data_IF_278333038603
#
_entry.id   IF_278333038603
#
_cell.length_a   1.000
_cell.length_b   1.000
_cell.length_c   1.000
_cell.angle_alpha   90.00
_cell.angle_beta   90.00
_cell.angle_gamma   90.00
#
_symmetry.space_group_name_H-M   'P 1'
#
loop_
_entity.id
_entity.type
_entity.pdbx_description
1 polymer ?
#
# COMPACT_ATOMS: atom_id res chain seq x y z
N UNK A 1 28.81 -11.66 50.24
CA UNK A 1 27.87 -12.77 50.16
C UNK A 1 26.76 -12.14 51.03
N UNK A 2 25.55 -11.81 50.24
CA UNK A 2 24.66 -12.72 49.33
C UNK A 2 24.43 -11.22 48.61
N UNK A 3 24.56 -11.62 47.29
CA UNK A 3 23.74 -10.42 46.16
C UNK A 3 22.45 -10.40 45.86
N UNK A 4 21.90 -9.15 45.66
CA UNK A 4 20.14 -9.28 45.30
C UNK A 4 19.49 -10.96 44.66
N UNK A 5 18.67 -11.46 45.30
CA UNK A 5 18.20 -12.53 44.18
C UNK A 5 17.56 -12.41 42.89
N UNK A 6 17.51 -12.88 42.14
CA UNK A 6 16.77 -12.60 40.64
C UNK A 6 15.33 -12.14 40.93
N UNK A 7 14.91 -10.69 40.47
CA UNK A 7 13.63 -10.41 40.59
C UNK A 7 12.63 -10.95 39.16
N UNK A 8 11.69 -12.53 40.32
CA UNK A 8 10.55 -12.61 39.36
C UNK A 8 9.47 -12.37 39.16
N UNK A 9 9.98 -10.78 38.62
CA UNK A 9 8.66 -9.86 38.61
C UNK A 9 8.64 -9.88 37.06
N UNK A 10 8.87 -10.34 36.24
CA UNK A 10 8.41 -10.23 34.99
C UNK A 10 7.64 -11.16 33.90
N UNK A 11 6.43 -11.16 34.64
CA UNK A 11 5.42 -11.57 34.20
C UNK A 11 4.85 -12.27 35.09
N UNK A 12 5.06 -12.23 36.26
CA UNK A 12 3.90 -12.75 37.37
C UNK A 12 2.53 -11.20 37.02
N UNK A 13 1.24 -12.09 37.05
CA UNK A 13 -0.02 -11.86 36.63
C UNK A 13 -0.30 -10.84 38.02
N UNK A 14 0.34 -11.16 39.49
CA UNK A 14 0.03 -10.66 40.92
C UNK A 14 0.30 -8.78 40.95
N UNK A 15 0.93 -8.81 40.39
CA UNK A 15 2.15 -7.61 40.13
C UNK A 15 1.35 -6.26 40.17
N UNK A 16 0.37 -6.11 39.82
CA UNK A 16 -0.59 -5.38 39.17
C UNK A 16 -1.61 -5.36 40.47
N UNK A 17 -1.49 -6.19 41.48
CA UNK A 17 -2.70 -6.54 42.53
C UNK A 17 -2.69 -6.09 43.86
N UNK A 18 -1.28 -5.02 43.96
CA UNK A 18 -1.17 -4.35 45.48
C UNK A 18 -1.98 -3.36 45.35
N UNK A 19 -2.52 -2.60 44.92
CA UNK A 19 -3.04 -1.24 45.01
C UNK A 19 -4.71 -1.55 45.30
N UNK A 20 -4.81 -2.42 44.18
CA UNK A 20 -6.28 -2.68 44.77
C UNK A 20 -6.55 -3.47 45.32
N UNK A 21 -5.82 -4.61 45.85
CA UNK A 21 -5.52 -5.07 47.18
C UNK A 21 -5.79 -4.55 48.38
N UNK A 22 -4.83 -3.74 48.49
CA UNK A 22 -4.91 -2.38 49.78
C UNK A 22 -5.86 -1.43 49.96
N UNK A 23 -6.89 -1.32 49.10
CA UNK A 23 -7.55 -0.20 48.72
C UNK A 23 -8.40 -0.77 49.17
N UNK A 24 -9.04 -2.57 49.03
CA UNK A 24 -10.20 -2.98 49.12
C UNK A 24 -11.19 -3.65 47.64
N UNK A 25 -10.21 -3.23 46.56
CA UNK A 25 -11.06 -3.01 45.53
C UNK A 25 -11.27 -4.18 44.69
N UNK A 26 -10.45 -5.16 45.53
CA UNK A 26 -10.23 -6.93 44.51
C UNK A 26 -11.41 -7.90 45.01
N UNK A 27 -12.29 -7.90 43.89
CA UNK A 27 -13.23 -9.13 43.80
C UNK A 27 -12.61 -10.36 45.05
N UNK A 28 -13.27 -11.07 45.65
CA UNK A 28 -13.51 -11.85 46.72
C UNK A 28 -12.83 -13.06 46.41
N UNK A 29 -12.83 -13.41 44.90
CA UNK A 29 -11.99 -14.58 44.84
C UNK A 29 -10.85 -14.12 44.39
N UNK A 30 -10.54 -13.03 43.50
CA UNK A 30 -9.29 -12.76 43.33
C UNK A 30 -8.41 -12.23 45.01
N UNK A 31 -9.27 -11.47 45.89
CA UNK A 31 -8.56 -11.56 47.30
C UNK A 31 -7.86 -12.56 47.34
N UNK A 32 -8.77 -13.53 47.61
CA UNK A 32 -8.48 -15.71 48.48
C UNK A 32 -6.63 -15.51 47.71
N UNK A 33 -7.17 -15.43 46.09
CA UNK A 33 -5.98 -15.85 45.44
C UNK A 33 -4.65 -15.33 45.52
N UNK A 34 -4.84 -13.88 45.86
CA UNK A 34 -3.60 -12.95 46.20
C UNK A 34 -3.06 -13.22 47.64
N UNK A 35 -4.29 -12.97 48.20
CA UNK A 35 -3.36 -13.89 49.34
C UNK A 35 -2.96 -14.62 50.19
N UNK A 36 -3.01 -15.96 48.59
CA UNK A 36 -2.50 -17.35 48.88
C UNK A 36 -1.05 -17.28 48.34
N UNK A 37 -1.17 -16.44 46.68
CA UNK A 37 0.67 -15.62 46.45
C UNK A 37 0.93 -15.15 47.49
N UNK A 38 0.73 -14.25 48.59
CA UNK A 38 1.33 -13.29 49.53
C UNK A 38 1.95 -14.21 50.00
N UNK A 39 1.74 -15.43 50.73
CA UNK A 39 2.39 -16.35 51.67
C UNK A 39 3.23 -16.91 50.87
N UNK A 40 3.85 -17.02 49.69
CA UNK A 40 4.83 -17.19 48.96
C UNK A 40 5.93 -16.24 48.34
N UNK A 41 5.25 -14.86 47.99
CA UNK A 41 6.23 -14.16 47.47
C UNK A 41 6.60 -12.82 48.37
N UNK A 42 7.22 -12.85 48.63
CA UNK A 42 8.38 -11.63 49.77
C UNK A 42 8.44 -9.85 48.48
N UNK A 43 8.23 -10.48 47.45
CA UNK A 43 8.60 -9.07 46.05
C UNK A 43 6.69 -8.42 46.50
N UNK A 44 5.48 -9.06 46.13
CA UNK A 44 4.65 -8.85 46.37
C UNK A 44 3.89 -8.06 47.71
N UNK A 45 4.89 -8.69 48.73
CA UNK A 45 4.55 -8.57 50.68
C UNK A 45 5.26 -6.91 50.22
N UNK A 46 6.39 -6.93 49.90
CA UNK A 46 7.11 -5.58 50.04
C UNK A 46 6.43 -4.65 49.30
N UNK A 47 5.45 -4.87 48.24
CA UNK A 47 4.79 -3.75 47.53
C UNK A 47 3.29 -3.29 48.21
N UNK A 48 2.79 -4.16 48.81
CA UNK A 48 1.53 -4.06 49.68
C UNK A 48 2.05 -3.21 50.75
N UNK A 49 2.99 -3.38 51.83
CA UNK A 49 4.13 -2.70 52.86
C UNK A 49 3.85 -1.16 52.33
N UNK A 50 4.78 -1.21 51.05
CA UNK A 50 4.85 0.89 50.45
C UNK A 50 2.92 1.11 50.33
N UNK A 51 2.12 0.25 50.07
CA UNK A 51 1.16 1.41 49.81
C UNK A 51 0.19 1.23 50.85
N UNK A 52 0.21 0.48 52.20
CA UNK A 52 -0.55 0.44 53.56
C UNK A 52 -0.51 1.09 54.15
N UNK A 53 0.18 2.64 53.78
CA UNK A 53 0.00 3.87 54.58
C UNK A 53 -0.75 4.99 54.06
N UNK A 54 -1.24 4.74 52.66
CA UNK A 54 -1.86 5.46 52.19
C UNK A 54 -3.71 5.46 51.91
N UNK A 55 -4.01 3.96 53.06
CA UNK A 55 -5.57 4.25 52.92
C UNK A 55 -6.07 5.11 54.36
N UNK A 56 -5.42 5.13 55.46
CA UNK A 56 -5.19 6.06 56.31
C UNK A 56 -5.83 7.26 56.17
N UNK A 57 -4.71 7.78 54.52
CA UNK A 57 -4.76 9.32 54.14
C UNK A 57 -6.14 9.59 53.43
N UNK A 58 -6.15 8.94 52.46
CA UNK A 58 -7.56 8.86 52.16
C UNK A 58 -8.87 8.68 52.77
N UNK A 59 -8.93 8.27 53.88
CA UNK A 59 -10.13 7.84 54.85
C UNK A 59 -10.25 9.56 55.63
N UNK A 60 -9.71 10.55 55.37
CA UNK A 60 -9.64 11.68 55.72
C UNK A 60 -10.33 13.02 54.44
N UNK A 61 -10.69 12.29 53.49
CA UNK A 61 -11.08 12.81 52.28
C UNK A 61 -13.01 12.47 52.35
N UNK A 62 -13.58 13.92 52.56
CA UNK A 62 -14.83 13.50 52.45
C UNK A 62 -15.57 12.71 51.26
N UNK A 63 -16.51 12.16 50.84
CA UNK A 63 -16.91 11.54 49.39
C UNK A 63 -17.51 13.43 48.73
N UNK A 64 -17.62 14.53 49.59
CA UNK A 64 -18.48 15.60 49.14
C UNK A 64 -16.83 16.32 48.81
N UNK A 65 -15.64 16.14 48.87
CA UNK A 65 -14.43 16.36 48.84
C UNK A 65 -13.95 16.01 47.28
N UNK A 66 -14.92 14.89 46.61
CA UNK A 66 -14.63 14.48 45.38
C UNK A 66 -15.65 14.97 44.41
N UNK A 67 -14.53 16.30 43.94
CA UNK A 67 -15.23 16.70 42.79
C UNK A 67 -15.55 15.64 41.28
N UNK A 68 -16.67 15.84 40.84
CA UNK A 68 -16.48 15.34 40.01
C UNK A 68 -15.62 15.52 38.75
N UNK A 69 -14.50 14.78 38.41
CA UNK A 69 -13.62 15.66 37.24
C UNK A 69 -14.52 16.07 35.69
N UNK A 70 -13.91 17.53 35.60
CA UNK A 70 -14.27 17.90 34.42
C UNK A 70 -13.76 17.44 33.74
N UNK A 71 -14.48 16.50 32.66
CA UNK A 71 -14.02 16.08 31.34
C UNK A 71 -13.46 17.14 30.33
N UNK A 72 -13.41 18.69 30.22
CA UNK A 72 -12.77 19.94 30.04
C UNK A 72 -11.88 19.88 30.39
N UNK A 73 -11.39 19.54 31.77
CA UNK A 73 -10.23 20.01 32.48
C UNK A 73 -8.98 19.04 32.64
N UNK A 74 -9.29 17.90 32.73
CA UNK A 74 -8.44 16.85 33.35
C UNK A 74 -8.39 15.68 32.00
N UNK A 75 -8.34 16.18 30.85
CA UNK A 75 -7.69 14.87 29.75
C UNK A 75 -6.53 15.32 29.67
N UNK A 76 -5.60 14.49 29.42
CA UNK A 76 -4.17 15.01 28.99
C UNK A 76 -4.46 15.48 27.27
N UNK A 77 -3.72 16.55 27.32
CA UNK A 77 -3.68 17.55 26.63
C UNK A 77 -3.60 16.87 25.03
N UNK A 78 -4.41 17.43 24.13
CA UNK A 78 -4.50 16.61 22.45
C UNK A 78 -3.38 16.08 21.78
N UNK A 79 -2.12 16.71 22.24
CA UNK A 79 -0.68 17.07 21.72
C UNK A 79 -0.04 15.89 22.49
N UNK A 80 -0.41 15.19 23.32
CA UNK A 80 0.39 14.01 23.81
C UNK A 80 -0.38 12.65 23.82
N UNK A 81 -1.79 12.79 23.04
CA UNK A 81 -2.68 11.84 22.29
C UNK A 81 -2.01 11.56 21.26
N UNK A 82 -2.04 12.80 20.19
CA UNK A 82 -1.44 12.29 18.97
C UNK A 82 -0.16 12.28 18.88
N UNK A 83 1.20 12.20 19.95
CA UNK A 83 2.79 11.81 20.16
C UNK A 83 2.46 10.44 20.30
N UNK A 84 1.73 10.20 21.19
CA UNK A 84 1.98 9.27 21.44
C UNK A 84 1.24 8.08 20.48
N UNK A 85 0.18 8.44 19.75
CA UNK A 85 -0.85 7.68 18.40
C UNK A 85 0.71 7.72 17.53
N UNK A 86 1.45 8.85 17.09
CA UNK A 86 2.53 8.67 16.19
C UNK A 86 3.73 7.93 16.92
N UNK A 87 4.06 8.02 17.82
CA UNK A 87 5.15 6.61 18.79
C UNK A 87 4.90 6.09 18.50
N UNK A 88 3.75 4.99 18.88
CA UNK A 88 2.84 3.87 18.53
C UNK A 88 3.06 3.36 17.25
N UNK A 89 2.52 3.91 16.36
CA UNK A 89 2.68 4.09 14.60
C UNK A 89 4.44 3.76 13.94
N UNK A 90 4.68 4.29 14.45
CA UNK A 90 6.31 4.53 14.19
C UNK A 90 6.98 3.37 14.44
N UNK A 91 6.62 2.55 15.95
CA UNK A 91 7.31 1.57 16.60
C UNK A 91 6.71 0.32 16.16
N UNK A 92 5.53 0.26 15.97
CA UNK A 92 4.31 -0.72 14.87
C UNK A 92 5.41 -0.81 13.53
N UNK A 93 5.22 0.10 12.75
CA UNK A 93 6.19 0.02 11.31
C UNK A 93 7.57 -0.20 11.88
N UNK A 94 8.34 0.16 12.36
CA UNK A 94 9.96 -0.78 12.58
C UNK A 94 9.15 -1.83 12.79
N UNK A 95 8.94 -2.73 13.71
CA UNK A 95 8.74 -4.43 13.73
C UNK A 95 7.94 -5.27 13.29
N UNK A 96 6.85 -4.09 11.92
CA UNK A 96 6.98 -4.82 10.84
C UNK A 96 7.64 -4.97 9.82
N UNK A 97 8.28 -3.99 9.72
CA UNK A 97 9.48 -3.89 8.56
C UNK A 97 10.94 -4.49 9.19
N UNK A 98 10.77 -5.04 10.34
CA UNK A 98 12.07 -5.65 11.11
C UNK A 98 11.43 -7.09 10.40
N UNK A 99 10.41 -7.49 10.79
CA UNK A 99 9.49 -8.81 10.99
C UNK A 99 9.41 -9.01 9.44
N UNK A 100 9.44 -8.33 8.53
CA UNK A 100 9.56 -8.04 6.67
C UNK A 100 10.91 -8.85 6.49
N UNK A 101 12.13 -8.10 7.31
CA UNK A 101 13.64 -8.19 6.48
C UNK A 101 14.05 -9.87 7.03
N UNK A 102 13.50 -10.43 8.43
CA UNK A 102 14.10 -11.51 8.58
C UNK A 102 13.23 -12.93 8.00
N UNK A 103 11.71 -12.52 7.15
CA UNK A 103 10.89 -13.65 6.46
C UNK A 103 11.63 -13.58 5.04
N UNK A 104 12.61 -12.37 4.96
CA UNK A 104 13.29 -12.14 3.33
C UNK A 104 14.40 -13.34 3.17
N UNK A 105 14.98 -13.90 4.02
CA UNK A 105 16.53 -14.30 4.78
C UNK A 105 16.18 -16.30 3.32
N UNK A 106 15.01 -16.60 4.34
CA UNK A 106 14.72 -18.01 4.09
C UNK A 106 13.48 -18.03 2.49
N UNK A 107 12.94 -16.64 2.85
CA UNK A 107 12.14 -17.06 1.46
C UNK A 107 13.24 -16.60 -0.34
N UNK A 108 14.31 -16.00 0.33
CA UNK A 108 15.30 -15.90 -0.72
C UNK A 108 16.03 -17.50 -1.09
N UNK A 109 16.35 -17.64 0.37
CA UNK A 109 16.99 -19.16 -0.26
C UNK A 109 16.01 -20.52 -0.97
N UNK A 110 14.66 -20.35 -0.34
CA UNK A 110 13.67 -21.15 -1.23
C UNK A 110 13.43 -20.70 -2.46
N UNK A 111 13.26 -19.77 -2.72
CA UNK A 111 12.97 -18.91 -4.04
C UNK A 111 14.48 -19.20 -4.56
N UNK A 112 15.82 -19.00 -4.47
CA UNK A 112 16.78 -18.97 -5.15
C UNK A 112 17.14 -20.39 -5.30
N UNK A 113 17.04 -21.66 -4.86
CA UNK A 113 16.70 -22.86 -5.15
C UNK A 113 15.83 -23.54 -5.79
N UNK A 114 14.65 -22.91 -5.89
CA UNK A 114 13.36 -23.07 -7.07
C UNK A 114 13.65 -22.65 -8.12
N UNK A 115 14.64 -21.28 -8.73
CA UNK A 115 15.04 -20.68 -9.72
C UNK A 115 16.31 -21.71 -10.19
N UNK A 116 16.91 -21.77 -9.39
CA UNK A 116 17.55 -22.73 -9.94
C UNK A 116 17.54 -24.48 -10.40
N UNK A 117 16.45 -24.60 -9.97
CA UNK A 117 15.61 -26.14 -10.74
C UNK A 117 14.69 -26.02 -11.34
N UNK A 118 14.52 -24.74 -11.76
CA UNK A 118 13.03 -24.65 -12.74
C UNK A 118 13.33 -23.19 -13.24
N UNK A 119 13.94 -22.42 -13.92
CA UNK A 119 13.66 -20.97 -14.43
C UNK A 119 12.92 -20.53 -15.10
N UNK A 120 11.81 -21.84 -15.94
CA UNK A 120 11.03 -21.83 -16.50
C UNK A 120 9.95 -21.31 -15.57
N UNK A 121 9.49 -22.08 -14.90
CA UNK A 121 8.45 -21.94 -13.38
C UNK A 121 8.51 -20.46 -13.26
N UNK A 122 9.24 -19.58 -12.84
CA UNK A 122 9.48 -17.96 -12.67
C UNK A 122 9.93 -17.23 -13.94
N UNK A 123 10.09 -17.76 -15.36
CA UNK A 123 10.01 -16.28 -15.85
C UNK A 123 11.09 -15.66 -16.52
N UNK A 124 12.42 -16.48 -15.82
CA UNK A 124 13.76 -15.81 -16.14
C UNK A 124 14.01 -16.58 -17.16
N UNK A 125 13.65 -17.10 -18.57
CA UNK A 125 14.11 -16.74 -19.47
C UNK A 125 14.28 -15.55 -20.04
N UNK A 126 15.02 -15.04 -20.76
CA UNK A 126 15.50 -13.26 -21.09
C UNK A 126 14.67 -13.37 -22.33
N UNK A 127 13.48 -12.22 -21.25
CA UNK A 127 12.66 -11.70 -22.35
C UNK A 127 12.11 -10.39 -21.68
N UNK A 128 12.44 -9.27 -22.37
CA UNK A 128 12.05 -7.75 -21.97
C UNK A 128 11.01 -7.13 -21.25
N UNK A 129 10.25 -6.36 -20.30
CA UNK A 129 9.80 -6.58 -18.97
C UNK A 129 8.37 -6.69 -19.70
N UNK A 130 7.64 -7.27 -19.39
CA UNK A 130 6.15 -7.58 -19.42
C UNK A 130 5.76 -6.61 -18.50
N UNK A 131 5.60 -4.88 -19.56
CA UNK A 131 4.41 -4.53 -19.58
C UNK A 131 2.74 -5.37 -19.60
N UNK A 132 2.25 -5.27 -18.88
CA UNK A 132 0.81 -5.88 -18.86
C UNK A 132 0.11 -5.37 -20.04
N UNK A 133 0.69 -5.70 -21.48
CA UNK A 133 0.38 -5.89 -22.40
C UNK A 133 -1.40 -6.51 -22.72
N UNK A 134 -2.51 -5.88 -22.85
CA UNK A 134 -3.49 -5.93 -23.76
C UNK A 134 -2.37 -6.91 -25.09
N UNK A 135 -3.64 -7.48 -25.33
CA UNK A 135 -3.15 -8.34 -26.84
C UNK A 135 -2.84 -7.23 -27.84
N UNK A 136 -1.54 -7.19 -28.27
CA UNK A 136 -1.04 -6.37 -29.81
C UNK A 136 -2.09 -6.67 -30.51
N UNK A 137 -3.20 -5.65 -31.26
CA UNK A 137 -3.81 -5.46 -32.66
C UNK A 137 -2.79 -4.69 -33.03
N UNK A 138 -2.74 -5.37 -34.46
CA UNK A 138 -2.43 -4.59 -35.33
C UNK A 138 -3.52 -3.67 -35.91
N UNK A 139 -2.80 -2.39 -37.12
CA UNK A 139 -4.12 -1.62 -37.53
C UNK A 139 -4.34 -1.94 -39.17
N UNK A 140 -5.43 -1.88 -39.64
CA UNK A 140 -5.54 -2.10 -40.68
C UNK A 140 -5.58 -1.05 -41.49
N UNK A 141 -4.37 -0.92 -42.76
CA UNK A 141 -4.59 0.59 -43.88
C UNK A 141 -5.53 0.65 -44.29
N UNK A 142 -5.85 2.17 -44.39
CA UNK A 142 -6.66 2.72 -44.85
C UNK A 142 -6.75 3.51 -46.25
N UNK A 143 -5.43 4.44 -45.95
CA UNK A 143 -4.67 4.81 -46.76
C UNK A 143 -3.83 4.39 -47.37
N UNK A 144 -3.07 4.63 -48.53
CA UNK A 144 -1.80 3.87 -49.20
C UNK A 144 -1.11 4.39 -48.40
N UNK A 145 0.08 4.23 -47.38
CA UNK A 145 1.12 4.60 -46.64
C UNK A 145 2.13 3.24 -45.89
N UNK A 146 3.58 3.79 -45.91
CA UNK A 146 4.19 2.78 -45.60
C UNK A 146 4.10 2.52 -43.93
N UNK A 147 3.54 3.35 -43.02
CA UNK A 147 3.15 3.19 -41.86
C UNK A 147 2.47 1.80 -41.34
N UNK A 148 3.03 1.49 -40.36
CA UNK A 148 2.94 0.24 -39.17
C UNK A 148 2.34 0.77 -38.20
N UNK A 149 1.44 -0.27 -37.54
CA UNK A 149 0.84 0.34 -35.96
C UNK A 149 0.02 -0.51 -35.83
N UNK A 150 0.40 -0.89 -34.31
CA UNK A 150 -0.11 -1.94 -33.15
C UNK A 150 -0.64 -0.62 -32.49
N UNK A 151 -1.86 -1.50 -31.83
CA UNK A 151 -2.35 -0.82 -30.59
C UNK A 151 -2.64 -2.15 -29.67
N UNK A 152 -2.08 -1.66 -28.11
CA UNK A 152 -2.58 -2.49 -26.89
C UNK A 152 -3.39 -1.37 -26.23
N UNK A 153 -4.75 -2.14 -25.64
CA UNK A 153 -5.17 -1.42 -24.22
C UNK A 153 -5.36 -2.03 -23.69
N UNK A 154 -5.63 -1.30 -22.44
CA UNK A 154 -5.89 -1.84 -21.13
C UNK A 154 -6.74 -1.23 -20.41
N UNK A 155 -7.94 -1.21 -20.08
CA UNK A 155 -9.17 -0.89 -19.26
C UNK A 155 -8.88 -1.03 -17.54
N UNK A 156 -9.42 0.07 -17.16
CA UNK A 156 -9.53 0.37 -16.06
C UNK A 156 -10.46 0.67 -15.13
N UNK A 157 -11.28 1.19 -14.30
CA UNK A 157 -12.00 1.40 -13.21
C UNK A 157 -12.69 2.98 -13.54
N UNK A 158 -11.45 4.21 -14.52
CA UNK A 158 -11.77 5.14 -15.01
C UNK A 158 -11.89 5.44 -16.15
N UNK A 159 -11.53 4.41 -17.19
CA UNK A 159 -11.39 4.14 -18.51
C UNK A 159 -10.40 3.29 -18.87
N UNK A 160 -10.06 3.43 -20.11
CA UNK A 160 -9.35 3.14 -21.19
C UNK A 160 -7.88 3.26 -21.67
N UNK A 161 -6.88 2.71 -20.77
CA UNK A 161 -5.54 3.21 -21.50
C UNK A 161 -4.99 2.61 -22.80
N UNK A 162 -4.79 3.41 -23.89
CA UNK A 162 -4.40 3.02 -25.29
C UNK A 162 -2.83 3.01 -25.39
N UNK A 163 -2.08 1.96 -25.79
CA UNK A 163 -0.58 2.14 -26.04
C UNK A 163 -0.38 2.24 -27.61
N UNK A 164 0.04 2.53 -28.37
CA UNK A 164 0.44 2.66 -29.61
C UNK A 164 2.05 1.97 -30.07
N UNK A 165 2.25 1.57 -30.90
CA UNK A 165 3.52 1.24 -31.15
C UNK A 165 3.59 1.60 -32.93
N UNK A 166 3.76 2.79 -33.49
CA UNK A 166 3.59 3.16 -34.39
C UNK A 166 5.91 3.48 -35.47
N UNK A 167 5.59 2.70 -36.19
CA UNK A 167 6.67 2.64 -37.49
C UNK A 167 5.84 3.14 -38.61
N UNK A 168 7.17 4.05 -38.87
CA UNK A 168 7.11 5.06 -40.25
C UNK A 168 7.60 4.02 -41.28
N UNK A 169 8.46 2.94 -41.27
CA UNK A 169 9.23 2.51 -41.95
C UNK A 169 10.50 3.53 -42.56
N UNK A 170 10.54 2.68 -44.18
CA UNK A 170 11.82 3.60 -44.46
C UNK A 170 11.53 4.68 -44.99
N UNK A 171 10.52 5.74 -44.62
CA UNK A 171 10.01 6.53 -45.18
C UNK A 171 10.63 7.68 -45.60
N UNK A 172 11.93 7.73 -45.70
CA UNK A 172 13.20 8.62 -45.70
C UNK A 172 14.56 8.29 -46.63
N UNK A 173 14.37 7.07 -47.22
CA UNK A 173 14.86 6.88 -48.38
C UNK A 173 14.19 8.44 -49.61
N UNK A 174 13.09 8.41 -49.38
CA UNK A 174 12.85 9.38 -50.18
C UNK A 174 12.58 11.28 -49.70
N UNK A 175 13.06 11.42 -48.74
CA UNK A 175 12.93 13.02 -48.08
C UNK A 175 11.65 13.69 -47.35
N UNK A 176 10.53 12.72 -46.91
CA UNK A 176 9.55 12.60 -46.34
C UNK A 176 9.82 13.66 -45.13
N UNK A 177 8.79 15.23 -45.28
CA UNK A 177 8.65 15.94 -44.13
C UNK A 177 8.09 15.06 -42.98
N UNK A 178 8.49 15.59 -41.79
CA UNK A 178 7.95 15.07 -40.50
C UNK A 178 6.61 15.45 -40.88
N UNK A 179 5.91 14.50 -40.50
CA UNK A 179 3.87 14.64 -40.42
C UNK A 179 3.69 15.00 -38.76
N UNK A 180 2.40 15.28 -38.88
CA UNK A 180 1.78 15.76 -37.45
C UNK A 180 0.92 14.33 -37.61
N UNK A 181 0.32 13.62 -36.69
CA UNK A 181 -0.35 12.51 -36.83
C UNK A 181 -0.70 12.18 -34.92
N UNK A 182 -2.31 11.85 -35.25
CA UNK A 182 -3.29 11.69 -33.92
C UNK A 182 -3.76 10.49 -33.92
N UNK A 183 -3.40 9.85 -32.89
CA UNK A 183 -4.59 9.22 -32.30
C UNK A 183 -6.03 9.68 -31.86
N UNK A 184 -7.19 9.24 -32.99
CA UNK A 184 -8.57 9.40 -32.57
C UNK A 184 -9.37 7.90 -32.34
N UNK A 185 -9.99 7.98 -30.68
CA UNK A 185 -11.11 6.85 -30.46
C UNK A 185 -12.22 7.13 -31.13
N UNK A 186 -12.93 6.03 -31.35
CA UNK A 186 -14.12 6.42 -31.77
C UNK A 186 -15.10 5.60 -30.62
N UNK A 187 -15.68 6.40 -31.00
CA UNK A 187 -17.06 5.15 -29.91
C UNK A 187 -18.06 4.59 -30.13
N UNK A 188 -19.06 3.71 -29.92
CA UNK A 188 -19.98 3.22 -30.28
C UNK A 188 -21.27 3.79 -30.91
N UNK A 189 -21.03 4.81 -30.21
CA UNK A 189 -21.79 5.83 -29.96
C UNK A 189 -22.16 6.92 -31.43
N UNK A 190 -20.90 6.70 -31.74
CA UNK A 190 -20.09 7.51 -32.99
C UNK A 190 -19.33 8.81 -32.43
N UNK A 191 -19.48 8.87 -31.40
CA UNK A 191 -18.07 10.03 -30.94
C UNK A 191 -16.99 10.06 -31.07
N UNK A 192 -16.24 10.73 -31.64
CA UNK A 192 -15.15 10.98 -31.92
C UNK A 192 -13.76 11.84 -31.43
N UNK A 193 -13.02 11.07 -30.71
CA UNK A 193 -12.39 12.09 -29.51
C UNK A 193 -10.70 11.74 -29.78
N UNK A 194 -10.14 12.73 -30.04
CA UNK A 194 -8.43 12.91 -30.32
C UNK A 194 -7.66 13.26 -29.05
N UNK A 195 -6.88 11.63 -28.61
CA UNK A 195 -6.54 11.29 -27.78
C UNK A 195 -4.66 11.82 -27.15
N UNK A 196 -4.41 11.86 -28.59
CA UNK A 196 -2.72 12.41 -28.91
C UNK A 196 -2.33 12.40 -30.10
N UNK A 197 -1.45 13.37 -29.93
CA UNK A 197 -0.36 13.83 -30.94
C UNK A 197 0.92 13.94 -30.85
N UNK A 198 1.39 13.65 -32.28
CA UNK A 198 2.66 13.81 -32.44
C UNK A 198 3.30 13.88 -33.55
N UNK A 199 4.88 14.01 -33.67
CA UNK A 199 5.50 14.21 -34.88
C UNK A 199 5.39 12.80 -35.24
N UNK A 200 5.17 12.32 -36.69
CA UNK A 200 5.73 11.25 -36.95
C UNK A 200 7.38 11.75 -37.81
N UNK A 201 8.42 10.85 -37.30
CA UNK A 201 9.83 10.96 -38.01
C UNK A 201 10.17 9.86 -38.69
N UNK A 202 10.62 10.00 -39.45
CA UNK A 202 11.40 8.36 -40.99
C UNK A 202 12.04 7.75 -40.14
N UNK A 203 12.15 6.69 -40.58
CA UNK A 203 13.34 5.79 -39.71
C UNK A 203 13.12 5.64 -38.26
N UNK A 204 12.01 6.35 -37.55
CA UNK A 204 11.75 5.98 -36.24
C UNK A 204 11.20 5.23 -35.98
N UNK A 205 10.76 4.43 -34.63
CA UNK A 205 9.45 4.28 -34.37
C UNK A 205 9.06 5.08 -32.72
N UNK A 206 7.74 5.72 -33.08
CA UNK A 206 6.91 6.05 -31.58
C UNK A 206 6.01 5.77 -31.31
N UNK A 207 6.48 5.75 -30.11
CA UNK A 207 5.15 4.84 -28.74
C UNK A 207 4.40 5.86 -27.95
N UNK A 208 3.75 6.19 -28.44
CA UNK A 208 2.36 7.62 -28.09
C UNK A 208 1.10 6.36 -27.42
N UNK A 209 1.16 7.43 -26.59
CA UNK A 209 -0.09 6.57 -25.33
C UNK A 209 -1.11 7.73 -25.06
N UNK A 210 -2.22 7.09 -24.95
CA UNK A 210 -3.12 7.86 -24.23
C UNK A 210 -3.68 7.38 -23.51
N UNK A 211 -4.86 7.92 -22.83
CA UNK A 211 -6.13 7.76 -21.94
C UNK A 211 -8.08 8.34 -22.38
N UNK A 212 -8.50 7.41 -22.54
CA UNK A 212 -10.19 8.04 -22.49
C UNK A 212 -10.83 7.76 -21.92
N UNK A 213 -11.61 8.26 -21.27
CA UNK A 213 -12.96 7.94 -20.11
C UNK A 213 -13.27 6.52 -20.78
N UNK A 214 -13.69 6.44 -22.16
CA UNK A 214 -14.57 5.30 -22.55
C UNK A 214 -14.25 4.12 -21.83
N UNK A 215 -14.46 3.02 -21.25
CA UNK A 215 -14.66 1.50 -21.63
C UNK A 215 -14.31 0.96 -22.35
N UNK A 216 -12.96 -0.02 -22.53
CA UNK A 216 -12.66 -1.25 -23.68
C UNK A 216 -14.03 -1.17 -24.53
N UNK A 217 -14.93 -2.09 -24.34
CA UNK A 217 -16.13 -2.21 -24.86
C UNK A 217 -17.02 -1.44 -25.35
N UNK A 218 -16.59 0.19 -25.05
CA UNK A 218 -18.03 0.93 -25.95
C UNK A 218 -16.59 2.06 -26.84
N UNK A 219 -15.63 1.26 -26.89
CA UNK A 219 -14.95 1.94 -28.54
C UNK A 219 -14.89 0.85 -29.82
N UNK A 220 -15.63 1.64 -30.21
CA UNK A 220 -15.85 0.89 -31.72
C UNK A 220 -14.21 0.69 -32.61
N UNK A 221 -13.52 1.62 -32.63
CA UNK A 221 -12.45 1.89 -33.48
C UNK A 221 -11.25 2.96 -32.21
N UNK A 222 -9.94 2.33 -32.79
CA UNK A 222 -8.90 3.31 -32.71
C UNK A 222 -8.25 3.53 -34.35
N UNK A 223 -8.29 4.83 -34.61
CA UNK A 223 -7.46 5.60 -35.51
C UNK A 223 -6.23 6.32 -35.72
N UNK A 224 -5.64 6.12 -36.09
CA UNK A 224 -4.35 7.08 -36.32
C UNK A 224 -4.83 7.84 -37.77
N UNK A 225 -4.84 9.01 -37.96
CA UNK A 225 -5.26 10.30 -38.63
C UNK A 225 -4.35 11.20 -39.10
N UNK A 226 -3.73 11.66 -40.10
CA UNK A 226 -3.65 13.08 -39.85
C UNK A 226 -4.13 14.40 -40.01
N UNK A 227 -4.13 15.14 -38.74
CA UNK A 227 -4.58 16.46 -38.16
C UNK A 227 -5.11 17.59 -39.33
N UNK A 228 -4.02 17.49 -40.25
CA UNK A 228 -4.10 18.31 -40.89
C UNK A 228 -4.71 17.87 -42.08
N UNK A 229 -5.48 16.63 -42.83
CA UNK A 229 -6.49 16.86 -43.62
C UNK A 229 -7.37 15.95 -43.43
N UNK A 230 -7.61 15.75 -41.79
CA UNK A 230 -8.53 14.68 -41.59
C UNK A 230 -8.51 13.09 -42.22
N UNK A 231 -7.46 13.57 -42.55
CA UNK A 231 -7.43 11.76 -43.39
C UNK A 231 -7.11 10.31 -42.29
N UNK A 232 -8.23 9.08 -42.52
CA UNK A 232 -7.65 7.93 -41.79
C UNK A 232 -6.84 7.01 -42.37
N UNK A 233 -5.20 7.61 -41.61
CA UNK A 233 -4.64 6.50 -42.23
C UNK A 233 -4.39 4.78 -42.01
N UNK A 234 -4.67 4.64 -40.65
CA UNK A 234 -4.78 3.17 -40.27
C UNK A 234 -5.69 3.44 -39.05
N UNK A 235 -6.50 1.79 -39.37
CA UNK A 235 -7.54 2.13 -38.47
C UNK A 235 -7.37 0.53 -37.54
N UNK A 236 -7.79 0.33 -36.04
CA UNK A 236 -7.86 -1.19 -35.98
C UNK A 236 -9.66 -0.71 -35.12
N UNK A 237 -10.33 -1.40 -35.93
CA UNK A 237 -12.07 -2.04 -35.49
C UNK A 237 -11.82 -2.80 -34.18
N UNK A 238 -13.11 -2.55 -33.08
CA UNK A 238 -13.08 -3.51 -32.14
C UNK A 238 -14.27 -4.22 -32.13
#
# INVERSE_FOLDING_TARGET
MTGPAPSQTDGDRYVTWDAAYVLGALPGDERRDYEKHLKTCPACQARVAELSGIPPLLSRIGPDELAEPDPEHDGPPAELLDTLLAAVSARRRRRFIAAAAMSMAAAVLAFGLAIALRPDAFGLGSDAPAQASGQQLEMNKVAETPINATVAMTGYGWGTRIDMTCSYGDWGQSGGEPQNLAMVVVGHDGSRSQVATWLGLSGATALPSANTPLQTHEIAAVQLVSPESGTVLLERPL
#
